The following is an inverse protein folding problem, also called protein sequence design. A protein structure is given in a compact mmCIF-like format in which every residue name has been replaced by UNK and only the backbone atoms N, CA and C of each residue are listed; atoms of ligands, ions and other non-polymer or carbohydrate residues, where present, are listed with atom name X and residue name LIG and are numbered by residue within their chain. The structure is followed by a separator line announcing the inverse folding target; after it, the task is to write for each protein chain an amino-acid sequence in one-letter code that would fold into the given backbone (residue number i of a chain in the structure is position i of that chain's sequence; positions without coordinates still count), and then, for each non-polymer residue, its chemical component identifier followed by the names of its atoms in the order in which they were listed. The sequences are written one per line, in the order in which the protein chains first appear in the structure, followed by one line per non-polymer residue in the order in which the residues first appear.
data_IF_566822213557
#
_entry.id   IF_566822213557
#
_cell.length_a   1.000
_cell.length_b   1.000
_cell.length_c   1.000
_cell.angle_alpha   90.00
_cell.angle_beta   90.00
_cell.angle_gamma   90.00
#
_symmetry.space_group_name_H-M   'P 1'
#
loop_
_entity.id
_entity.type
_entity.pdbx_description
1 polymer ?
#
# COMPACT_ATOMS: atom_id res chain seq x y z
N UNK A 1 53.25 47.92 -25.87
CA UNK A 1 52.64 48.82 -27.38
C UNK A 1 53.80 48.52 -28.60
N UNK A 2 53.05 47.49 -29.01
CA UNK A 2 53.58 47.18 -30.30
C UNK A 2 53.04 45.79 -31.49
N UNK A 3 51.78 46.29 -31.97
CA UNK A 3 52.03 45.64 -33.72
C UNK A 3 52.08 44.39 -34.09
N UNK A 4 51.17 43.90 -34.89
CA UNK A 4 51.02 43.51 -35.88
C UNK A 4 49.33 42.70 -36.14
N UNK A 5 48.21 43.65 -36.78
CA UNK A 5 48.18 43.82 -38.39
C UNK A 5 48.58 42.41 -39.20
N UNK A 6 47.26 42.45 -40.03
CA UNK A 6 47.46 41.83 -41.39
C UNK A 6 46.93 40.24 -41.72
N UNK A 7 45.94 39.79 -41.07
CA UNK A 7 45.31 39.78 -42.70
C UNK A 7 45.60 38.63 -43.92
N UNK A 8 44.84 37.55 -44.11
CA UNK A 8 43.75 37.37 -45.49
C UNK A 8 43.82 36.27 -45.63
N UNK A 9 42.55 36.17 -46.11
CA UNK A 9 41.64 35.30 -46.85
C UNK A 9 41.52 33.54 -47.26
N UNK A 10 40.52 33.55 -47.25
CA UNK A 10 39.65 32.69 -47.85
C UNK A 10 40.37 31.33 -49.06
N UNK A 11 39.70 30.17 -48.59
CA UNK A 11 39.13 29.38 -49.68
C UNK A 11 38.11 28.49 -49.54
N UNK A 12 37.35 28.18 -50.12
CA UNK A 12 35.74 27.42 -50.26
C UNK A 12 36.26 26.25 -51.14
N UNK A 13 35.69 25.23 -50.37
CA UNK A 13 35.64 24.06 -51.53
C UNK A 13 34.25 23.18 -50.87
N UNK A 14 33.02 23.31 -51.71
CA UNK A 14 31.86 22.42 -51.97
C UNK A 14 32.27 21.40 -52.12
N UNK A 15 31.93 20.59 -51.88
CA UNK A 15 31.69 19.02 -53.14
C UNK A 15 31.07 18.16 -52.48
N UNK A 16 29.73 18.28 -53.53
CA UNK A 16 28.31 17.09 -53.06
C UNK A 16 28.92 15.47 -53.82
N UNK A 17 27.87 15.08 -52.92
CA UNK A 17 27.89 13.63 -53.71
C UNK A 17 26.66 13.04 -52.84
N UNK A 18 25.33 13.21 -53.33
CA UNK A 18 24.51 12.41 -54.30
C UNK A 18 24.13 11.01 -53.56
N UNK A 19 22.98 10.83 -53.66
CA UNK A 19 21.78 10.14 -52.78
C UNK A 19 22.04 8.29 -52.92
N UNK A 20 21.57 7.19 -52.23
CA UNK A 20 21.14 6.15 -51.74
C UNK A 20 20.05 6.44 -51.37
N UNK A 21 19.04 6.27 -51.98
CA UNK A 21 17.89 5.51 -51.77
C UNK A 21 17.71 3.85 -51.89
N UNK A 22 17.53 3.33 -50.78
CA UNK A 22 17.40 2.10 -50.25
C UNK A 22 16.01 1.57 -50.49
N UNK A 23 15.23 1.71 -51.32
CA UNK A 23 14.02 0.53 -51.64
C UNK A 23 13.82 -0.47 -51.12
N UNK A 24 13.89 -1.12 -49.72
CA UNK A 24 13.61 -1.97 -49.35
C UNK A 24 12.02 -2.22 -49.45
N UNK A 25 11.85 -2.89 -50.69
CA UNK A 25 10.87 -3.82 -50.99
C UNK A 25 9.64 -4.84 -50.24
N UNK A 26 8.52 -4.48 -49.77
CA UNK A 26 7.46 -4.42 -48.64
C UNK A 26 7.55 -6.35 -49.15
N UNK A 27 7.57 -7.32 -48.28
CA UNK A 27 6.96 -8.91 -48.28
C UNK A 27 6.40 -9.12 -47.31
N UNK A 28 4.99 -8.53 -47.89
CA UNK A 28 3.53 -9.21 -47.03
C UNK A 28 3.64 -10.27 -47.39
N UNK A 29 4.61 -11.71 -46.77
CA UNK A 29 4.06 -13.42 -46.36
C UNK A 29 3.03 -13.32 -45.47
N UNK A 30 1.31 -13.06 -45.73
CA UNK A 30 0.84 -13.58 -45.67
C UNK A 30 0.75 -15.32 -44.79
N UNK A 31 1.42 -15.79 -44.02
CA UNK A 31 0.74 -16.56 -43.30
C UNK A 31 -0.60 -16.99 -42.51
N UNK A 32 -1.50 -17.53 -43.46
CA UNK A 32 -2.84 -18.16 -42.61
C UNK A 32 -2.55 -19.06 -41.83
N UNK A 33 -2.33 -18.77 -40.23
CA UNK A 33 -2.55 -19.46 -39.25
C UNK A 33 -3.85 -20.30 -39.18
N UNK A 34 -4.32 -21.32 -40.19
CA UNK A 34 -5.30 -22.11 -39.49
C UNK A 34 -5.35 -22.19 -38.17
N UNK A 35 -6.45 -21.66 -37.60
CA UNK A 35 -7.41 -22.12 -36.37
C UNK A 35 -8.00 -23.14 -37.32
N UNK A 36 -7.39 -24.14 -36.28
CA UNK A 36 -8.94 -25.34 -36.13
C UNK A 36 -9.64 -25.34 -34.57
N UNK A 37 -10.47 -24.43 -35.08
CA UNK A 37 -11.34 -24.32 -34.34
C UNK A 37 -12.19 -26.09 -33.85
N UNK A 38 -11.52 -26.66 -32.88
CA UNK A 38 -12.33 -27.65 -32.35
C UNK A 38 -13.23 -27.17 -31.09
N UNK A 39 -13.96 -27.54 -31.35
CA UNK A 39 -15.60 -27.65 -30.74
C UNK A 39 -15.64 -28.80 -29.72
N UNK A 40 -14.95 -28.63 -28.36
CA UNK A 40 -14.95 -29.24 -27.19
C UNK A 40 -15.99 -29.62 -26.28
N UNK A 41 -16.46 -29.86 -26.66
CA UNK A 41 -18.27 -30.38 -26.38
C UNK A 41 -17.64 -30.94 -25.02
N UNK A 42 -18.60 -30.34 -23.73
CA UNK A 42 -18.08 -30.99 -22.44
C UNK A 42 -18.70 -32.75 -22.30
N UNK A 43 -17.56 -33.52 -22.28
CA UNK A 43 -18.38 -34.45 -21.57
C UNK A 43 -18.82 -34.93 -20.42
N UNK A 44 -19.95 -35.56 -20.16
CA UNK A 44 -20.39 -35.71 -19.10
C UNK A 44 -19.64 -37.24 -18.75
N UNK A 45 -18.55 -36.80 -17.78
CA UNK A 45 -17.84 -37.79 -16.87
C UNK A 45 -18.33 -37.59 -15.51
N UNK A 46 -19.28 -38.73 -15.31
CA UNK A 46 -19.27 -39.55 -13.88
C UNK A 46 -18.58 -39.71 -13.14
N UNK A 47 -18.18 -38.34 -12.06
CA UNK A 47 -17.43 -38.69 -11.08
C UNK A 47 -17.88 -40.10 -10.14
N UNK A 48 -17.46 -41.10 -9.67
CA UNK A 48 -18.05 -41.90 -8.84
C UNK A 48 -17.10 -42.02 -7.20
N UNK A 49 -17.86 -40.72 -6.36
CA UNK A 49 -17.38 -40.56 -5.29
C UNK A 49 -17.33 -42.19 -4.69
N UNK A 50 -15.82 -42.79 -4.33
CA UNK A 50 -15.20 -43.59 -2.81
C UNK A 50 -16.12 -43.11 -1.56
N UNK A 51 -17.16 -44.11 -1.15
CA UNK A 51 -17.65 -43.88 0.30
C UNK A 51 -16.43 -44.47 1.24
N UNK A 52 -16.06 -43.41 1.66
CA UNK A 52 -15.28 -43.51 3.17
C UNK A 52 -16.22 -43.22 4.49
N UNK A 53 -16.16 -44.59 4.95
CA UNK A 53 -16.81 -44.59 6.89
C UNK A 53 -16.56 -43.68 7.40
N UNK A 54 -17.27 -42.50 8.38
CA UNK A 54 -16.83 -42.15 9.31
C UNK A 54 -16.46 -42.77 10.99
N UNK A 55 -15.86 -42.68 11.49
CA UNK A 55 -15.75 -43.20 12.63
C UNK A 55 -16.81 -42.35 13.88
N UNK A 56 -17.01 -43.04 14.46
CA UNK A 56 -18.18 -42.28 15.09
C UNK A 56 -17.13 -41.67 16.92
N UNK A 57 -17.67 -40.12 16.95
CA UNK A 57 -17.47 -39.61 18.35
C UNK A 57 -16.47 -40.36 19.10
N UNK A 58 -15.72 -38.84 19.58
CA UNK A 58 -14.80 -38.78 20.21
C UNK A 58 -14.69 -37.37 20.95
N UNK A 59 -15.62 -37.52 21.93
CA UNK A 59 -16.01 -35.83 22.88
C UNK A 59 -14.32 -35.49 23.36
N UNK A 60 -14.05 -34.40 22.69
CA UNK A 60 -13.22 -33.51 23.05
C UNK A 60 -13.67 -32.53 23.93
N UNK A 61 -13.50 -32.87 25.39
CA UNK A 61 -13.55 -31.87 26.54
C UNK A 61 -12.59 -30.15 26.26
N UNK A 62 -13.16 -29.36 25.88
CA UNK A 62 -12.56 -28.07 25.58
C UNK A 62 -12.58 -27.58 27.18
N UNK A 63 -11.00 -27.73 27.88
CA UNK A 63 -10.60 -26.86 28.61
C UNK A 63 -10.80 -25.73 28.32
N UNK A 64 -11.34 -24.78 29.31
CA UNK A 64 -11.55 -23.12 29.28
C UNK A 64 -10.06 -22.53 28.98
N UNK A 65 -10.06 -22.41 28.22
CA UNK A 65 -8.56 -21.26 28.12
C UNK A 65 -8.58 -19.75 28.69
N UNK A 66 -7.93 -19.64 29.61
CA UNK A 66 -7.68 -18.07 30.05
C UNK A 66 -8.06 -16.94 29.29
N UNK A 67 -9.15 -16.24 29.73
CA UNK A 67 -9.67 -15.15 28.74
C UNK A 67 -8.50 -14.15 29.32
N UNK A 68 -7.88 -13.57 28.16
CA UNK A 68 -6.70 -12.00 28.36
C UNK A 68 -7.92 -11.24 29.20
N UNK A 69 -6.97 -10.31 29.91
CA UNK A 69 -8.02 -9.48 30.55
C UNK A 69 -8.56 -8.50 29.67
N UNK A 70 -10.21 -8.42 30.06
CA UNK A 70 -10.83 -7.51 29.13
C UNK A 70 -10.30 -6.18 28.97
N UNK A 71 -10.29 -6.14 27.54
CA UNK A 71 -9.87 -4.28 27.32
C UNK A 71 -11.13 -3.72 27.31
N UNK A 72 -10.98 -2.59 27.99
CA UNK A 72 -12.44 -1.89 28.61
C UNK A 72 -13.07 -1.02 27.32
N UNK A 73 -13.98 -1.70 26.87
CA UNK A 73 -14.17 -1.27 25.36
C UNK A 73 -15.15 0.15 25.67
N UNK A 74 -14.69 1.20 25.27
CA UNK A 74 -15.04 2.47 25.07
C UNK A 74 -15.80 2.08 23.97
N UNK A 75 -17.45 2.12 24.40
CA UNK A 75 -18.52 2.07 23.45
C UNK A 75 -18.84 3.52 22.21
N UNK A 76 -18.40 2.99 21.07
CA UNK A 76 -18.29 4.21 20.13
C UNK A 76 -16.81 4.15 19.47
N UNK A 77 -15.36 3.81 20.31
CA UNK A 77 -14.35 4.67 19.55
C UNK A 77 -13.67 3.27 18.97
N UNK A 78 -12.29 3.94 18.09
CA UNK A 78 -11.27 3.19 17.42
C UNK A 78 -10.59 2.25 18.41
N UNK A 79 -10.67 0.73 18.15
CA UNK A 79 -10.39 -0.51 18.99
C UNK A 79 -9.22 -0.93 18.04
N UNK A 80 -9.33 -1.06 17.00
CA UNK A 80 -8.38 -1.90 16.37
C UNK A 80 -7.08 -1.21 15.33
N UNK A 81 -6.12 -1.52 14.64
CA UNK A 81 -5.17 -0.97 14.01
C UNK A 81 -4.81 -1.70 13.57
N UNK A 82 -4.90 -2.09 12.01
CA UNK A 82 -4.69 -3.01 11.14
C UNK A 82 -2.84 -1.93 10.55
N UNK A 83 -2.01 -2.87 10.78
CA UNK A 83 -0.97 -2.10 10.42
C UNK A 83 -0.59 -3.75 8.91
N UNK A 84 -0.05 -2.52 7.60
CA UNK A 84 0.09 -3.23 6.68
C UNK A 84 1.48 -3.20 6.24
N UNK A 85 2.54 -3.85 6.52
CA UNK A 85 4.22 -3.87 5.82
C UNK A 85 3.77 -4.09 4.43
N UNK A 86 4.35 -2.84 3.33
CA UNK A 86 3.70 -3.29 2.01
C UNK A 86 5.41 -4.13 1.57
N UNK A 87 4.90 -4.81 0.12
CA UNK A 87 5.64 -5.40 -0.95
C UNK A 87 5.94 -6.75 0.05
N UNK A 88 6.76 -7.57 -0.31
CA UNK A 88 7.19 -8.72 0.56
C UNK A 88 7.47 -9.92 -0.67
N UNK A 89 7.95 -11.15 -0.48
CA UNK A 89 8.05 -12.26 -1.22
C UNK A 89 9.56 -12.01 -2.36
N UNK A 90 9.36 -11.93 -3.97
CA UNK A 90 9.63 -11.78 -5.05
C UNK A 90 9.49 -10.27 -5.07
N UNK A 91 8.37 -9.27 -4.34
CA UNK A 91 7.98 -8.10 -4.68
C UNK A 91 8.93 -7.12 -3.47
N UNK A 92 10.30 -6.59 -3.50
CA UNK A 92 11.01 -6.43 -2.66
C UNK A 92 10.76 -4.73 -2.32
N UNK A 93 9.63 -3.96 -3.44
CA UNK A 93 9.54 -2.63 -3.56
C UNK A 93 10.94 -1.78 -3.68
N UNK A 94 11.40 -0.43 -2.98
CA UNK A 94 12.35 0.21 -3.54
C UNK A 94 13.51 -0.46 -2.83
N UNK A 95 14.55 -0.35 -3.57
CA UNK A 95 15.95 -0.66 -3.21
C UNK A 95 17.33 0.16 -3.03
N UNK A 96 17.99 0.10 -2.10
CA UNK A 96 18.98 1.16 -1.96
C UNK A 96 20.55 0.65 -1.87
N UNK A 97 21.27 1.33 -1.19
CA UNK A 97 22.72 0.68 -1.28
C UNK A 97 22.67 -0.15 -0.34
N UNK A 98 23.82 -0.77 -0.35
CA UNK A 98 24.14 -2.35 0.53
C UNK A 98 23.54 -3.15 0.62
N UNK A 99 22.23 -3.72 0.19
CA UNK A 99 20.92 -4.23 -0.15
C UNK A 99 19.80 -4.08 0.57
N UNK A 100 19.97 -2.93 0.92
CA UNK A 100 18.18 -2.44 1.41
C UNK A 100 17.58 -2.19 0.60
N UNK A 101 16.29 -2.89 1.44
CA UNK A 101 15.00 -3.67 0.63
C UNK A 101 13.82 -2.94 1.17
N UNK A 102 12.79 -2.12 0.59
CA UNK A 102 11.36 -1.68 1.63
C UNK A 102 11.09 -2.71 1.84
N UNK A 103 10.66 -3.82 1.30
CA UNK A 103 10.01 -4.74 2.02
C UNK A 103 10.40 -5.41 3.60
N UNK A 104 11.88 -5.33 3.85
CA UNK A 104 12.20 -5.38 5.26
C UNK A 104 12.12 -4.32 5.97
N UNK A 105 12.36 -2.86 5.48
CA UNK A 105 11.89 -1.63 6.69
C UNK A 105 10.89 -1.66 6.97
N UNK A 106 9.65 -2.17 5.58
CA UNK A 106 8.02 -1.82 6.53
C UNK A 106 8.06 -3.04 7.30
N UNK A 107 8.55 -4.45 7.41
CA UNK A 107 8.47 -5.22 8.34
C UNK A 107 9.37 -4.31 9.51
N UNK A 108 10.34 -4.38 9.40
CA UNK A 108 10.69 -3.41 11.01
C UNK A 108 10.26 -2.52 11.58
N UNK A 109 9.40 -1.43 10.26
CA UNK A 109 8.61 -0.12 11.13
C UNK A 109 7.33 -0.53 11.45
N UNK A 110 6.41 -1.79 10.88
CA UNK A 110 5.59 -2.58 11.31
C UNK A 110 5.50 -3.18 12.95
N UNK A 111 6.60 -3.48 13.10
CA UNK A 111 7.18 -4.50 14.28
C UNK A 111 7.18 -3.21 15.07
N UNK A 112 7.81 -2.09 14.81
CA UNK A 112 8.33 -1.13 16.31
C UNK A 112 6.61 -0.07 16.43
N UNK A 113 6.10 0.27 15.08
CA UNK A 113 4.63 0.64 15.29
C UNK A 113 3.44 -0.12 16.08
N UNK A 114 3.46 -1.48 15.75
CA UNK A 114 2.67 -2.31 16.46
C UNK A 114 3.21 -2.28 18.20
N UNK A 115 4.21 -2.21 18.68
CA UNK A 115 4.68 -1.55 20.61
C UNK A 115 4.17 -0.74 20.38
N UNK A 116 4.44 0.41 19.34
CA UNK A 116 4.21 1.86 20.30
C UNK A 116 2.63 2.10 20.14
N UNK A 117 1.32 1.32 19.51
CA UNK A 117 -0.25 1.17 19.33
C UNK A 117 -0.29 0.27 20.80
N UNK A 118 0.37 -1.25 20.80
CA UNK A 118 -0.36 -1.51 21.70
C UNK A 118 0.03 -0.89 23.07
N UNK A 119 0.94 -0.06 23.73
CA UNK A 119 1.30 0.27 24.62
C UNK A 119 0.39 1.63 24.54
N UNK A 120 -0.35 2.09 23.66
CA UNK A 120 -1.47 3.23 24.08
C UNK A 120 -2.92 2.45 24.17
N UNK A 121 -2.67 1.14 24.04
CA UNK A 121 -3.66 -0.27 24.31
C UNK A 121 -4.74 -0.19 22.99
N UNK A 122 -4.21 -0.24 21.72
CA UNK A 122 -4.37 -0.58 20.54
C UNK A 122 -4.78 -2.29 20.74
N UNK A 123 -6.12 -2.55 20.16
CA UNK A 123 -5.47 -4.00 19.20
C UNK A 123 -4.89 -3.95 18.13
N UNK A 124 -3.66 -4.27 18.23
CA UNK A 124 -3.01 -4.72 16.37
C UNK A 124 -3.36 -5.80 15.84
N UNK A 125 -3.34 -5.40 14.30
CA UNK A 125 -2.99 -7.39 13.25
C UNK A 125 -2.29 -6.42 12.21
N UNK A 126 -1.67 -7.36 12.03
CA UNK A 126 -0.75 -7.16 11.13
C UNK A 126 -0.81 -8.12 9.61
N UNK A 127 -1.00 -7.33 8.34
CA UNK A 127 -1.26 -8.09 6.85
C UNK A 127 -0.32 -9.25 6.97
N UNK A 128 0.78 -8.80 7.31
CA UNK A 128 1.88 -10.14 7.39
C UNK A 128 2.94 -9.77 8.76
N UNK A 129 3.78 -11.50 8.60
CA UNK A 129 5.00 -10.68 10.00
C UNK A 129 6.07 -11.19 9.30
N UNK A 130 6.18 -12.16 8.36
CA UNK A 130 7.10 -12.66 7.76
C UNK A 130 7.60 -11.63 5.93
N UNK A 131 8.12 -13.06 5.26
CA UNK A 131 8.48 -12.31 3.90
C UNK A 131 7.83 -13.26 3.03
N UNK A 132 6.10 -12.66 2.95
CA UNK A 132 5.40 -13.26 2.49
C UNK A 132 4.62 -11.99 1.78
N UNK A 133 3.90 -12.02 0.00
CA UNK A 133 3.36 -10.83 0.02
C UNK A 133 1.90 -10.97 -0.53
N UNK A 134 1.16 -10.48 0.71
CA UNK A 134 -0.48 -10.90 0.24
C UNK A 134 -0.55 -9.97 -0.73
N UNK A 135 -2.09 -10.09 -1.35
CA UNK A 135 -2.76 -9.82 -2.22
C UNK A 135 -3.18 -7.95 -1.45
N UNK A 136 -3.56 -6.90 -2.64
CA UNK A 136 -3.91 -5.36 -1.78
C UNK A 136 -5.54 -6.51 -1.23
N UNK A 137 -6.07 -7.20 -2.08
CA UNK A 137 -7.48 -7.23 -1.38
C UNK A 137 -7.20 -8.60 -0.10
N UNK A 138 -6.52 -9.18 0.10
CA UNK A 138 -5.98 -9.88 1.50
C UNK A 138 -5.94 -8.79 2.54
N UNK A 139 -4.87 -8.18 2.38
CA UNK A 139 -4.49 -6.92 3.41
C UNK A 139 -5.85 -5.61 3.35
N UNK A 140 -6.49 -5.46 2.43
CA UNK A 140 -7.77 -5.08 3.22
C UNK A 140 -8.88 -5.29 3.60
N UNK A 141 -8.90 -7.23 3.36
CA UNK A 141 -9.82 -7.93 3.96
C UNK A 141 -9.78 -8.06 5.63
N UNK A 142 -8.30 -7.65 5.96
CA UNK A 142 -8.42 -7.70 7.31
C UNK A 142 -9.12 -6.80 8.35
N UNK A 143 -9.03 -5.86 7.51
CA UNK A 143 -9.85 -4.20 8.00
C UNK A 143 -11.01 -4.34 7.85
N UNK A 144 -11.24 -4.81 6.72
CA UNK A 144 -12.75 -4.73 6.49
C UNK A 144 -13.42 -5.94 7.11
N UNK A 145 -13.13 -6.45 7.63
CA UNK A 145 -13.74 -7.23 8.85
C UNK A 145 -13.68 -6.92 10.14
N UNK A 146 -13.62 -5.97 10.76
CA UNK A 146 -13.65 -5.41 11.80
C UNK A 146 -14.48 -3.95 11.75
N UNK A 147 -15.22 -3.60 12.90
CA UNK A 147 -16.01 -2.56 12.86
C UNK A 147 -15.38 -0.99 13.77
N UNK A 148 -14.41 -1.67 13.71
CA UNK A 148 -13.83 0.14 14.69
C UNK A 148 -12.57 -0.21 14.14
N UNK A 149 -11.60 -0.13 12.76
CA UNK A 149 -10.21 -0.29 12.64
C UNK A 149 -9.81 1.20 11.93
N UNK A 150 -8.70 1.18 11.69
CA UNK A 150 -7.75 2.21 10.65
C UNK A 150 -6.86 1.03 10.01
N UNK A 151 -6.84 1.58 9.08
CA UNK A 151 -5.84 0.99 8.61
C UNK A 151 -4.32 1.81 7.79
N UNK A 152 -3.32 1.24 8.36
CA UNK A 152 -2.25 2.00 7.94
C UNK A 152 -1.08 1.35 6.91
N UNK A 153 -0.90 1.57 5.77
CA UNK A 153 0.08 0.81 5.12
C UNK A 153 1.27 1.24 5.11
N UNK A 154 2.67 0.83 5.54
CA UNK A 154 3.76 1.73 5.65
C UNK A 154 5.00 1.09 4.22
N UNK A 155 4.99 2.31 4.07
CA UNK A 155 6.11 2.07 2.44
C UNK A 155 7.55 3.02 2.84
N UNK A 156 8.39 2.64 2.03
CA UNK A 156 9.94 3.29 1.83
C UNK A 156 9.59 3.89 0.04
N UNK A 157 9.80 4.79 -0.14
CA UNK A 157 10.42 5.41 -1.29
C UNK A 157 11.66 5.54 -1.72
N UNK A 158 11.79 6.04 -2.96
CA UNK A 158 13.13 5.89 -3.30
C UNK A 158 13.68 7.70 -3.99
N UNK A 159 12.72 8.38 -4.08
CA UNK A 159 13.01 9.57 -4.85
C UNK A 159 12.65 10.86 -3.67
N UNK A 160 12.24 10.62 -2.73
CA UNK A 160 12.11 11.67 -1.46
C UNK A 160 13.18 12.27 -1.10
N UNK A 161 13.15 13.25 -0.06
CA UNK A 161 14.60 13.90 0.79
C UNK A 161 14.76 12.79 1.65
N UNK A 162 15.80 12.50 1.91
CA UNK A 162 16.08 11.43 2.98
C UNK A 162 15.98 11.91 4.00
N UNK A 163 15.39 10.95 5.24
CA UNK A 163 15.14 11.55 6.99
C UNK A 163 13.84 12.40 6.67
N UNK A 164 13.20 12.44 5.75
CA UNK A 164 11.50 13.03 5.53
C UNK A 164 10.57 11.79 6.41
N UNK A 165 9.33 11.77 6.12
CA UNK A 165 8.05 11.21 6.21
C UNK A 165 6.85 11.90 5.97
N UNK A 166 6.17 11.17 5.00
CA UNK A 166 5.13 11.71 4.50
C UNK A 166 4.01 10.62 4.69
N UNK A 167 2.66 11.62 5.06
CA UNK A 167 1.52 10.14 5.01
C UNK A 167 0.80 11.28 3.48
N UNK A 168 0.36 10.01 3.05
CA UNK A 168 -0.82 9.75 1.75
C UNK A 168 -2.27 9.62 2.33
N UNK A 169 -3.52 10.07 2.15
CA UNK A 169 -4.96 9.71 1.53
C UNK A 169 -5.06 9.59 0.03
N UNK A 170 -5.88 9.17 -0.10
CA UNK A 170 -6.83 8.70 -1.32
C UNK A 170 -7.32 10.34 -1.44
N UNK A 171 -7.22 10.50 -3.04
CA UNK A 171 -8.06 11.86 -2.91
C UNK A 171 -9.50 11.35 -3.89
N UNK A 172 -10.99 12.26 -3.59
CA UNK A 172 -11.48 12.43 -4.80
C UNK A 172 -11.98 11.67 -5.87
N UNK A 173 -12.18 10.15 -5.35
CA UNK A 173 -12.37 8.74 -5.69
C UNK A 173 -14.01 9.72 -6.44
N UNK A 174 -14.10 9.47 -7.58
CA UNK A 174 -15.07 10.16 -8.69
C UNK A 174 -16.76 9.55 -7.42
N UNK A 175 -17.41 10.76 -7.06
CA UNK A 175 -18.83 9.89 -6.68
C UNK A 175 -19.48 8.86 -7.25
N UNK A 176 -19.66 7.91 -5.61
CA UNK A 176 -20.17 6.73 -6.11
C UNK A 176 -21.45 7.17 -6.22
N UNK A 177 -22.27 6.86 -7.53
CA UNK A 177 -23.82 6.19 -7.66
C UNK A 177 -23.84 4.51 -7.15
N UNK A 178 -24.37 4.52 -6.54
CA UNK A 178 -24.81 3.15 -5.90
C UNK A 178 -25.49 2.90 -6.98
N UNK A 179 -24.89 1.44 -7.39
CA UNK A 179 -26.08 0.51 -8.00
C UNK A 179 -26.35 -0.54 -7.29
N UNK A 180 -27.88 -0.12 -7.20
CA UNK A 180 -29.12 -0.76 -5.73
C UNK A 180 -28.24 -0.91 -4.85
N UNK A 181 -28.09 -0.12 -4.17
CA UNK A 181 -27.47 0.36 -2.70
C UNK A 181 -25.97 -0.70 -2.33
N UNK A 182 -25.18 -1.06 -3.65
CA UNK A 182 -23.75 -1.44 -3.38
C UNK A 182 -22.91 -0.46 -3.48
N UNK A 183 -22.04 -0.76 -3.05
CA UNK A 183 -20.54 -0.12 -3.35
C UNK A 183 -19.56 -0.91 -3.86
N UNK A 184 -19.41 -0.48 -5.29
CA UNK A 184 -18.63 -1.57 -5.60
C UNK A 184 -17.18 -1.21 -4.68
N UNK A 185 -16.32 -2.25 -4.75
CA UNK A 185 -15.14 -3.17 -4.15
C UNK A 185 -14.39 -2.12 -4.39
N UNK A 186 -13.47 -1.75 -5.50
CA UNK A 186 -12.99 -0.97 -5.67
C UNK A 186 -12.87 0.65 -5.47
N UNK A 187 -14.07 0.92 -4.67
CA UNK A 187 -14.60 2.31 -4.21
C UNK A 187 -15.16 1.93 -2.51
N UNK A 188 -14.45 0.70 -1.54
CA UNK A 188 -15.00 0.40 -0.67
C UNK A 188 -14.01 1.57 0.45
N UNK A 189 -13.43 2.30 -0.01
CA UNK A 189 -12.78 3.57 0.61
C UNK A 189 -13.29 5.31 0.66
N UNK A 190 -14.41 5.02 -0.34
CA UNK A 190 -15.19 6.43 -0.70
C UNK A 190 -15.70 6.97 0.46
N UNK A 191 -16.77 6.64 1.18
CA UNK A 191 -17.23 6.49 2.67
C UNK A 191 -16.33 7.37 3.87
N UNK A 192 -14.94 6.75 4.21
CA UNK A 192 -13.87 6.78 4.67
C UNK A 192 -12.76 8.01 4.37
N UNK A 193 -12.94 9.08 3.63
CA UNK A 193 -12.45 9.85 2.71
C UNK A 193 -11.66 11.12 3.90
N UNK A 194 -13.12 11.35 4.40
CA UNK A 194 -13.22 12.50 5.22
C UNK A 194 -12.38 11.99 6.48
N UNK A 195 -12.50 10.51 7.40
CA UNK A 195 -11.70 10.71 8.71
C UNK A 195 -10.32 9.93 7.74
N UNK A 196 -10.26 9.05 7.02
CA UNK A 196 -8.90 9.26 6.12
C UNK A 196 -7.90 10.29 6.29
N UNK A 197 -8.57 11.25 6.17
CA UNK A 197 -8.02 12.74 6.11
C UNK A 197 -7.84 13.49 6.87
N UNK A 198 -8.77 13.34 8.27
CA UNK A 198 -8.60 13.51 9.79
C UNK A 198 -7.46 12.90 10.22
N UNK A 199 -7.27 11.75 10.41
CA UNK A 199 -6.50 10.54 10.80
C UNK A 199 -5.19 11.01 10.07
N UNK A 200 -4.90 11.44 8.63
CA UNK A 200 -3.64 11.12 7.85
C UNK A 200 -3.05 12.48 8.81
N UNK A 201 -3.79 13.55 8.71
CA UNK A 201 -3.19 15.15 9.35
C UNK A 201 -2.38 14.95 10.51
N UNK A 202 -3.53 14.07 11.56
CA UNK A 202 -2.85 13.91 12.90
C UNK A 202 -1.99 12.73 12.72
N UNK A 203 -1.67 12.17 11.94
CA UNK A 203 -0.26 10.96 11.97
C UNK A 203 0.38 12.25 11.46
N UNK A 204 0.40 13.33 10.32
CA UNK A 204 1.36 13.74 9.83
C UNK A 204 2.20 14.85 10.60
N UNK A 205 0.92 15.97 11.54
CA UNK A 205 1.42 16.41 12.29
C UNK A 205 2.13 16.19 13.10
N UNK A 206 2.29 14.67 14.19
CA UNK A 206 3.20 14.22 14.98
C UNK A 206 4.79 13.95 14.29
N UNK A 207 4.61 13.59 13.01
CA UNK A 207 5.95 13.30 12.20
C UNK A 207 6.46 14.44 11.53
N UNK A 208 6.17 15.55 11.58
CA UNK A 208 6.66 17.00 11.24
C UNK A 208 7.48 17.38 12.69
N UNK A 209 6.94 17.09 13.86
CA UNK A 209 7.45 17.38 15.12
C UNK A 209 9.26 16.62 14.75
N UNK A 210 9.15 15.58 14.58
CA UNK A 210 9.82 14.98 14.46
C UNK A 210 11.25 14.62 13.56
N UNK A 211 10.94 14.68 11.95
CA UNK A 211 11.51 15.07 10.94
C UNK A 211 11.20 16.21 10.36
N UNK A 212 12.22 16.96 10.79
CA UNK A 212 12.50 18.20 10.04
C UNK A 212 12.57 18.06 8.75
N UNK A 213 11.71 19.01 7.97
CA UNK A 213 11.40 18.81 6.30
C UNK A 213 10.68 17.84 6.05
N UNK A 214 10.12 17.43 6.77
CA UNK A 214 8.51 16.55 6.42
C UNK A 214 7.81 17.39 6.19
N UNK A 215 5.93 17.39 5.08
CA UNK A 215 5.09 18.35 5.06
C UNK A 215 4.57 18.37 6.19
N UNK A 216 3.98 19.41 6.54
CA UNK A 216 3.12 19.70 7.70
C UNK A 216 1.36 19.40 7.56
N UNK A 217 1.37 18.87 6.41
CA UNK A 217 -0.44 18.31 6.04
C UNK A 217 -0.28 16.84 5.21
N UNK A 218 -0.53 16.47 5.56
CA UNK A 218 -1.10 15.02 4.68
C UNK A 218 -1.51 15.15 3.13
N UNK A 219 -0.81 14.63 2.70
CA UNK A 219 -0.92 15.00 1.02
C UNK A 219 -1.84 14.01 0.09
N UNK A 220 -2.56 14.44 -0.77
CA UNK A 220 -3.16 13.56 -1.48
C UNK A 220 -3.15 12.64 -2.61
N UNK A 221 -2.93 11.52 -2.85
CA UNK A 221 -3.06 10.36 -4.10
C UNK A 221 -3.86 9.63 -3.95
N UNK A 222 -3.66 8.94 -5.66
CA UNK A 222 -4.60 7.42 -5.61
C UNK A 222 -3.47 6.39 -5.64
N UNK A 223 -4.22 5.95 -4.44
CA UNK A 223 -2.93 5.05 -3.68
C UNK A 223 -4.20 3.49 -3.49
N UNK A 224 -3.69 2.61 -5.11
CA UNK A 224 -4.23 1.06 -4.95
C UNK A 224 -4.64 0.44 -3.41
N UNK A 225 -3.62 0.44 -2.79
CA UNK A 225 -3.45 -0.16 -1.72
C UNK A 225 -4.86 -0.04 -0.63
N UNK A 226 -4.94 1.69 -0.39
CA UNK A 226 -6.42 2.38 -0.08
C UNK A 226 -7.82 1.50 -0.25
N UNK A 227 -7.81 1.77 -1.70
CA UNK A 227 -9.13 1.78 -2.77
C UNK A 227 -10.31 0.76 -1.89
N UNK A 228 -9.71 -0.48 -1.67
CA UNK A 228 -10.92 -1.67 -0.95
C UNK A 228 -10.76 -1.79 0.21
N UNK A 229 -9.99 -0.73 0.95
CA UNK A 229 -10.56 -0.86 2.44
C UNK A 229 -11.44 0.33 2.82
N UNK A 230 -12.43 -0.63 3.39
CA UNK A 230 -13.56 -0.08 4.10
C UNK A 230 -13.69 0.87 5.58
N UNK A 231 -12.62 1.22 5.44
CA UNK A 231 -12.10 1.87 7.32
C UNK A 231 -11.37 2.95 6.72
N UNK A 232 -10.60 3.74 7.51
CA UNK A 232 -10.30 4.83 7.83
C UNK A 232 -8.97 4.60 7.38
N UNK A 233 -8.07 4.76 6.04
CA UNK A 233 -6.88 4.74 5.60
C UNK A 233 -6.02 5.34 5.34
N UNK A 234 -4.66 5.20 5.89
CA UNK A 234 -3.68 6.44 5.21
C UNK A 234 -2.67 5.41 4.63
N UNK A 235 -1.72 6.07 4.03
CA UNK A 235 -0.11 5.31 3.62
C UNK A 235 0.84 6.28 4.37
N UNK A 236 1.54 5.62 5.14
CA UNK A 236 3.14 6.27 5.88
C UNK A 236 4.13 5.94 5.02
N UNK A 237 5.11 6.97 4.43
CA UNK A 237 5.75 6.58 3.68
C UNK A 237 7.26 7.18 4.00
N UNK A 238 8.56 6.37 4.62
CA UNK A 238 9.51 7.17 5.01
C UNK A 238 10.20 7.50 3.28
N UNK A 239 10.40 9.04 2.94
CA UNK A 239 10.49 8.75 1.98
C UNK A 239 11.57 8.66 0.87
N UNK A 240 13.19 8.52 1.51
CA UNK A 240 14.05 7.26 0.79
C UNK A 240 14.63 6.49 1.15
N UNK A 241 14.86 5.39 0.41
CA UNK A 241 15.63 4.67 1.04
C UNK A 241 17.20 4.77 0.46
N UNK A 242 17.27 5.80 -0.45
CA UNK A 242 19.08 6.29 -0.86
C UNK A 242 19.34 7.24 0.58
N UNK A 243 19.98 6.42 1.21
CA UNK A 243 20.93 6.72 2.43
C UNK A 243 22.47 6.15 2.47
N UNK A 244 23.26 6.50 3.24
CA UNK A 244 24.65 6.19 2.78
C UNK A 244 24.82 5.37 4.22
N UNK A 245 24.12 5.08 4.91
CA UNK A 245 24.16 4.48 6.18
C UNK A 245 22.83 4.02 6.73
N UNK A 246 22.82 2.52 6.18
CA UNK A 246 21.25 1.39 6.47
C UNK A 246 21.01 2.04 8.02
N UNK A 247 22.07 2.52 8.97
CA UNK A 247 21.38 2.86 10.37
C UNK A 247 20.73 3.76 10.40
N UNK A 248 20.95 4.93 9.21
CA UNK A 248 19.84 5.96 9.33
C UNK A 248 18.33 5.68 9.22
N UNK A 249 18.79 4.67 8.38
CA UNK A 249 16.54 4.03 8.42
C UNK A 249 16.12 3.49 9.77
N UNK A 250 16.84 2.79 10.49
CA UNK A 250 16.74 1.73 11.52
C UNK A 250 16.38 3.09 12.82
N UNK A 251 17.31 3.94 12.74
CA UNK A 251 17.04 5.38 13.88
C UNK A 251 15.36 5.70 13.55
N UNK A 252 15.40 6.05 12.52
CA UNK A 252 13.78 6.50 12.07
C UNK A 252 12.91 5.75 12.60
N UNK A 253 12.84 4.46 12.78
CA UNK A 253 11.78 3.38 13.18
C UNK A 253 11.14 3.94 14.71
N UNK A 254 11.92 4.33 15.58
CA UNK A 254 11.30 4.56 17.05
C UNK A 254 10.39 6.12 16.54
N UNK A 255 10.27 7.08 16.01
CA UNK A 255 10.19 8.06 15.76
C UNK A 255 8.93 7.73 14.85
N UNK A 256 9.09 7.32 14.03
CA UNK A 256 7.58 6.98 13.19
C UNK A 256 6.53 6.11 13.74
N UNK A 257 7.38 5.19 14.24
CA UNK A 257 6.30 4.49 15.68
C UNK A 257 5.35 5.17 16.41
N UNK A 258 6.53 6.13 16.82
CA UNK A 258 5.56 7.05 18.24
C UNK A 258 4.30 7.81 17.37
N UNK A 259 5.10 8.70 15.98
CA UNK A 259 4.05 9.37 15.67
C UNK A 259 2.93 8.74 14.95
N UNK A 260 2.63 7.18 14.73
CA UNK A 260 1.66 6.96 14.06
C UNK A 260 1.18 6.62 15.67
N UNK A 261 1.33 6.42 16.27
CA UNK A 261 1.09 5.74 17.62
C UNK A 261 0.17 7.35 18.53
N UNK A 262 0.56 8.23 18.70
CA UNK A 262 0.20 9.39 19.18
C UNK A 262 -0.74 9.87 18.10
N UNK A 263 -1.16 9.92 16.96
CA UNK A 263 -1.77 10.36 16.23
C UNK A 263 -3.05 9.27 15.86
N UNK A 264 -2.70 8.10 15.87
CA UNK A 264 -4.06 7.21 15.91
C UNK A 264 -4.67 7.59 17.80
N UNK A 265 -3.95 7.83 18.50
CA UNK A 265 -4.65 8.37 20.16
C UNK A 265 -5.25 9.38 19.91
N UNK A 266 -4.66 10.30 19.04
CA UNK A 266 -5.59 11.11 18.92
C UNK A 266 -6.40 11.70 18.00
N UNK A 267 -6.54 10.27 17.12
CA UNK A 267 -8.13 10.40 16.43
C UNK A 267 -9.04 9.68 16.97
N UNK A 268 -10.21 10.27 17.22
CA UNK A 268 -11.42 10.12 18.06
C UNK A 268 -13.01 10.03 17.11
N UNK A 269 -12.62 8.83 15.99
CA UNK A 269 -14.23 8.94 15.12
C UNK A 269 -15.42 8.36 15.91
N UNK A 270 -16.01 8.90 15.81
CA UNK A 270 -17.52 8.94 16.11
C UNK A 270 -17.80 7.74 15.44
N UNK A 271 -17.88 6.68 15.45
CA UNK A 271 -18.81 5.33 14.93
C UNK A 271 -20.13 5.26 15.06
N UNK A 272 -20.65 5.74 14.57
CA UNK A 272 -22.20 5.37 14.82
C UNK A 272 -22.66 4.06 14.51
N UNK A 273 -22.82 3.77 15.41
CA UNK A 273 -23.42 1.77 15.36
C UNK A 273 -24.82 2.07 15.23
N UNK A 274 -25.96 1.77 13.99
CA UNK A 274 -26.87 2.22 13.84
C UNK A 274 -27.29 1.13 14.82
N UNK A 275 -28.30 1.91 15.85
CA UNK A 275 -29.43 1.36 16.93
C UNK A 275 -30.38 0.94 15.88
N UNK A 276 -30.25 -0.39 15.85
CA UNK A 276 -32.13 -1.45 15.34
C UNK A 276 -32.53 -0.27 14.25
N UNK A 277 -32.55 -0.78 13.44
CA UNK A 277 -33.22 -0.67 11.96
C UNK A 277 -32.46 0.62 11.16
N UNK A 278 -31.78 -0.19 10.16
CA UNK A 278 -31.84 0.14 8.69
C UNK A 278 -31.10 1.29 8.18
N UNK A 279 -29.64 1.38 8.14
CA UNK A 279 -28.87 1.84 6.79
C UNK A 279 -27.03 2.19 7.70
N UNK A 280 -26.65 1.25 6.56
CA UNK A 280 -25.06 1.90 6.49
C UNK A 280 -25.24 3.34 6.56
N UNK A 281 -23.86 3.98 7.76
CA UNK A 281 -23.61 5.69 7.61
C UNK A 281 -23.59 6.40 6.55
#
# INVERSE_FOLDING_TARGET
MLLDVGNFRRLRFLTIWVAGLLSFACAVMTLALQTSSSTQQPATGAVSQPATTAPAGQSATSTPQPSAPGLQTSPGGLNVVVLDAAHGGTDTGARGTGGIQESDLTLEFAAAAERALEQQGFQVLQTRQGNNNPSFDDRSAIANAQRAAVFITLHVASTGIPGTVRVYVNSDLPPVTLANGFIPWDRAQAPYLGLSRKLGDLVQGMLTQQFKGSPDAAQTATIRQLRTTAAPAIAVEVSSVLVNDRADLDHMAPGVADAIARGVAAFKPLYVTASTGGALP
#
